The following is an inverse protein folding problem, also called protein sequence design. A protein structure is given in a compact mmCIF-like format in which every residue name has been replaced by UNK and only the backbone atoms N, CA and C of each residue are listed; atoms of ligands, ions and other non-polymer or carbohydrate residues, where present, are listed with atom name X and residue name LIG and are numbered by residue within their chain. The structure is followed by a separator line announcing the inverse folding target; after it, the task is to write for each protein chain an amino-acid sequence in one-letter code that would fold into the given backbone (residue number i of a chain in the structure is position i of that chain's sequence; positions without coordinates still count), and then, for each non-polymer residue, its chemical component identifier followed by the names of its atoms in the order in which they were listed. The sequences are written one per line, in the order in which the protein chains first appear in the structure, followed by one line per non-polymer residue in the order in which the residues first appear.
data_IF_367500386682
#
_entry.id   IF_367500386682
#
_cell.length_a   1.000
_cell.length_b   1.000
_cell.length_c   1.000
_cell.angle_alpha   90.00
_cell.angle_beta   90.00
_cell.angle_gamma   90.00
#
_symmetry.space_group_name_H-M   'P 1'
#
loop_
_entity.id
_entity.type
_entity.pdbx_description
1 polymer ?
#
# COMPACT_ATOMS: atom_id res chain seq x y z
N UNK A 1 36.68 26.20 -6.62
CA UNK A 1 35.73 25.85 -5.17
C UNK A 1 34.56 25.79 -5.91
N UNK A 2 33.47 27.03 -5.96
CA UNK A 2 32.23 26.87 -6.33
C UNK A 2 32.02 26.25 -7.58
N UNK A 3 32.61 25.81 -8.54
CA UNK A 3 32.54 25.21 -9.40
C UNK A 3 32.21 23.42 -9.09
N UNK A 4 33.00 22.73 -7.82
CA UNK A 4 32.72 21.42 -7.54
C UNK A 4 31.34 21.65 -6.77
N UNK A 5 31.29 22.67 -6.08
CA UNK A 5 29.90 22.82 -4.98
C UNK A 5 28.70 22.62 -5.89
N UNK A 6 28.63 23.54 -7.27
CA UNK A 6 27.80 23.30 -8.44
C UNK A 6 27.56 21.70 -8.75
N UNK A 7 29.05 21.28 -9.18
CA UNK A 7 28.27 20.17 -9.75
C UNK A 7 27.72 18.62 -8.63
N UNK A 8 28.84 19.00 -7.51
CA UNK A 8 27.37 18.42 -6.20
C UNK A 8 26.20 19.00 -5.77
N UNK A 9 25.68 20.16 -6.05
CA UNK A 9 24.34 20.13 -6.36
C UNK A 9 24.06 19.59 -7.27
N UNK A 10 24.15 19.55 -8.18
CA UNK A 10 23.05 18.89 -9.46
C UNK A 10 23.19 17.46 -9.27
N UNK A 11 24.34 16.68 -9.14
CA UNK A 11 24.20 15.27 -8.03
C UNK A 11 23.09 14.98 -7.29
N UNK A 12 23.32 15.42 -6.12
CA UNK A 12 22.25 15.40 -5.03
C UNK A 12 20.51 15.62 -5.88
N UNK A 13 20.71 16.99 -6.73
CA UNK A 13 19.27 17.38 -7.15
C UNK A 13 18.80 16.01 -8.06
N UNK A 14 19.84 15.44 -8.84
CA UNK A 14 19.50 14.40 -9.63
C UNK A 14 19.16 13.05 -8.82
N UNK A 15 19.69 12.69 -7.42
CA UNK A 15 19.90 11.01 -7.21
C UNK A 15 18.19 11.43 -6.39
N UNK A 16 18.25 12.92 -5.35
CA UNK A 16 16.93 13.02 -5.31
C UNK A 16 15.45 12.91 -6.16
N UNK A 17 15.69 13.05 -7.36
CA UNK A 17 14.49 12.75 -8.00
C UNK A 17 14.36 11.36 -8.48
N UNK A 18 15.55 10.55 -8.39
CA UNK A 18 15.22 9.07 -8.98
C UNK A 18 14.83 8.38 -7.66
N UNK A 19 14.95 8.83 -6.09
CA UNK A 19 14.74 8.66 -5.00
C UNK A 19 13.31 8.68 -4.69
N UNK A 20 12.90 10.09 -5.26
CA UNK A 20 11.20 10.21 -5.50
C UNK A 20 10.85 9.21 -6.53
N UNK A 21 11.26 8.84 -7.89
CA UNK A 21 10.41 8.20 -8.02
C UNK A 21 9.94 6.60 -8.09
N UNK A 22 11.07 6.31 -7.40
CA UNK A 22 11.47 4.76 -6.30
C UNK A 22 10.27 5.00 -5.10
N UNK A 23 10.23 6.13 -4.50
CA UNK A 23 9.43 6.41 -3.74
C UNK A 23 7.65 6.03 -4.39
N UNK A 24 7.61 6.87 -5.53
CA UNK A 24 6.10 6.48 -5.83
C UNK A 24 5.91 5.39 -6.34
N UNK A 25 6.74 5.01 -7.27
CA UNK A 25 6.62 3.11 -7.54
C UNK A 25 6.40 2.05 -6.13
N UNK A 26 7.26 2.52 -5.23
CA UNK A 26 6.85 1.69 -4.22
C UNK A 26 5.22 2.03 -3.17
N UNK A 27 5.29 3.14 -3.26
CA UNK A 27 3.81 3.63 -2.92
C UNK A 27 2.59 2.81 -3.58
N UNK A 28 2.98 3.19 -4.88
CA UNK A 28 1.48 2.19 -5.80
C UNK A 28 1.64 0.98 -5.96
N UNK A 29 2.68 0.56 -5.92
CA UNK A 29 2.52 -1.01 -5.61
C UNK A 29 2.03 -1.64 -4.16
N UNK A 30 2.56 -0.96 -3.35
CA UNK A 30 1.82 -1.15 -2.33
C UNK A 30 0.09 -0.83 -2.11
N UNK A 31 -0.61 0.10 -2.36
CA UNK A 31 -1.80 0.70 -2.58
C UNK A 31 -2.72 -0.49 -3.60
N UNK A 32 -2.02 -1.60 -4.55
CA UNK A 32 -2.28 -2.45 -5.17
C UNK A 32 -2.51 -3.28 -4.82
N UNK A 33 -1.64 -3.62 -3.97
CA UNK A 33 -1.46 -4.92 -3.28
C UNK A 33 -2.48 -4.79 -1.65
N UNK A 34 -2.39 -3.64 -1.31
CA UNK A 34 -3.56 -3.31 0.24
C UNK A 34 -5.05 -3.55 -0.75
N UNK A 35 -5.20 -2.97 -2.01
CA UNK A 35 -6.74 -3.68 -2.80
C UNK A 35 -6.57 -4.81 -2.99
N UNK A 36 -5.28 -5.50 -3.14
CA UNK A 36 -5.91 -6.83 -3.54
C UNK A 36 -6.07 -7.77 -2.08
N UNK A 37 -5.67 -7.25 -1.23
CA UNK A 37 -5.89 -7.95 0.31
C UNK A 37 -7.73 -7.63 0.54
N UNK A 38 -7.97 -6.28 0.20
CA UNK A 38 -9.51 -6.01 0.61
C UNK A 38 -10.29 -6.65 -0.13
N UNK A 39 -10.38 -7.07 -1.66
CA UNK A 39 -10.84 -8.07 -2.03
C UNK A 39 -10.88 -9.65 -2.25
N UNK A 40 -9.60 -10.09 -1.43
CA UNK A 40 -9.52 -11.15 -0.67
C UNK A 40 -10.43 -11.37 0.47
N UNK A 41 -10.24 -10.48 1.32
CA UNK A 41 -11.35 -10.39 2.61
C UNK A 41 -12.33 -10.22 2.03
N UNK A 42 -13.01 -9.64 1.48
CA UNK A 42 -14.40 -9.73 0.94
C UNK A 42 -14.60 -11.11 -0.15
N UNK A 43 -14.17 -11.73 -0.27
CA UNK A 43 -14.12 -12.91 -1.15
C UNK A 43 -14.39 -14.18 0.14
N UNK A 44 -13.76 -13.72 1.21
CA UNK A 44 -13.59 -15.02 1.92
C UNK A 44 -15.09 -14.62 3.13
N UNK A 45 -15.02 -13.47 3.23
CA UNK A 45 -16.84 -13.25 4.25
C UNK A 45 -17.55 -13.89 3.29
N UNK A 46 -17.92 -13.39 1.71
CA UNK A 46 -18.90 -14.23 0.87
C UNK A 46 -19.15 -15.53 1.13
N UNK A 47 -17.60 -16.41 0.97
CA UNK A 47 -17.75 -17.20 1.02
C UNK A 47 -17.76 -18.16 2.87
N UNK A 48 -17.93 -17.39 3.66
CA UNK A 48 -17.93 -18.15 4.83
C UNK A 48 -16.82 -18.30 5.75
N UNK A 49 -16.08 -18.20 4.77
CA UNK A 49 -14.37 -18.30 5.69
C UNK A 49 -13.94 -17.02 6.68
N UNK A 50 -14.89 -16.81 7.51
CA UNK A 50 -14.96 -15.65 8.02
C UNK A 50 -13.83 -15.71 9.10
N UNK A 51 -12.77 -16.83 9.36
CA UNK A 51 -11.53 -16.99 9.98
C UNK A 51 -10.09 -16.22 9.07
N UNK A 52 -10.17 -16.50 8.05
CA UNK A 52 -9.02 -16.09 7.26
C UNK A 52 -9.63 -14.71 6.62
N UNK A 53 -11.16 -14.37 6.81
CA UNK A 53 -11.23 -12.66 6.46
C UNK A 53 -10.20 -12.17 7.71
N UNK A 54 -10.92 -12.42 8.77
CA UNK A 54 -10.05 -12.01 10.23
C UNK A 54 -8.94 -11.93 10.06
N UNK A 55 -8.44 -12.83 10.02
CA UNK A 55 -6.83 -12.59 10.13
C UNK A 55 -6.15 -11.85 9.09
N UNK A 56 -6.42 -11.70 7.77
CA UNK A 56 -6.82 -10.85 6.51
C UNK A 56 -6.56 -9.68 6.83
N UNK A 57 -7.99 -9.05 7.93
CA UNK A 57 -8.10 -7.87 8.30
C UNK A 57 -7.09 -7.39 9.25
N UNK A 58 -6.49 -8.10 10.12
CA UNK A 58 -5.30 -7.78 11.01
C UNK A 58 -4.33 -7.15 10.63
N UNK A 59 -3.81 -8.57 9.19
CA UNK A 59 -2.57 -7.96 8.84
C UNK A 59 -2.78 -7.31 7.79
N UNK A 60 -3.63 -6.58 7.30
CA UNK A 60 -4.16 -5.11 6.60
C UNK A 60 -3.86 -4.17 7.40
N UNK A 61 -4.50 -4.47 8.51
CA UNK A 61 -4.71 -3.30 9.69
C UNK A 61 -3.32 -2.66 9.97
N UNK A 62 -2.24 -3.70 10.43
CA UNK A 62 -1.22 -3.95 10.84
C UNK A 62 0.25 -3.00 9.79
N UNK A 63 -0.43 -3.16 8.28
CA UNK A 63 0.59 -2.73 7.13
C UNK A 63 0.17 -1.16 7.23
N UNK A 64 -1.40 -0.44 6.94
CA UNK A 64 -1.72 0.63 7.12
C UNK A 64 -1.04 1.27 8.17
N UNK A 65 -0.83 1.08 9.68
CA UNK A 65 -0.73 1.64 10.81
C UNK A 65 0.92 1.52 11.06
N UNK A 66 1.56 0.69 10.20
CA UNK A 66 3.04 0.43 10.66
C UNK A 66 3.95 0.68 9.81
N UNK A 67 3.68 0.43 8.34
CA UNK A 67 4.08 0.41 6.80
C UNK A 67 3.99 2.14 6.48
N UNK A 68 2.85 2.08 6.51
CA UNK A 68 1.87 3.39 5.78
C UNK A 68 2.28 4.57 6.56
N UNK A 69 1.70 4.57 7.86
CA UNK A 69 1.55 5.51 9.19
C UNK A 69 0.45 5.96 8.60
N UNK A 70 -0.31 5.87 8.53
CA UNK A 70 -1.92 5.61 8.20
C UNK A 70 -2.91 5.29 9.02
N UNK A 71 -3.85 5.62 9.32
CA UNK A 71 -5.42 5.31 9.85
C UNK A 71 -5.99 4.01 9.35
N UNK A 72 -6.40 2.96 10.19
CA UNK A 72 -7.43 1.95 9.61
C UNK A 72 -8.63 2.28 8.76
N UNK A 73 -8.91 1.13 7.91
CA UNK A 73 -10.20 1.54 7.05
C UNK A 73 -11.22 0.36 7.94
N UNK A 74 -12.23 0.38 7.71
CA UNK A 74 -13.07 -0.20 7.82
C UNK A 74 -12.69 -1.95 6.94
N UNK A 75 -13.01 -3.01 7.42
CA UNK A 75 -12.69 -4.72 6.70
C UNK A 75 -14.08 -4.42 5.92
N UNK A 76 -13.79 -4.47 4.71
CA UNK A 76 -14.30 -5.14 3.71
C UNK A 76 -15.85 -5.64 4.03
N UNK A 77 -16.97 -5.21 3.85
CA UNK A 77 -18.00 -6.23 3.86
C UNK A 77 -18.22 -7.20 2.68
N UNK A 78 -18.73 -8.11 2.48
CA UNK A 78 -18.60 -9.40 1.43
C UNK A 78 -19.19 -8.88 0.69
N UNK A 79 -18.50 -9.02 -0.97
CA UNK A 79 -19.26 -8.03 -2.19
C UNK A 79 -20.39 -8.88 -2.19
N UNK A 80 -22.20 -8.13 -2.61
CA UNK A 80 -23.03 -8.71 -2.64
C UNK A 80 -23.19 -9.65 -3.49
N UNK A 81 -23.67 -10.75 -3.00
CA UNK A 81 -23.80 -12.23 -4.56
C UNK A 81 -24.44 -10.86 -5.55
N UNK A 82 -23.48 -11.25 -6.62
CA UNK A 82 -24.81 -11.22 -8.03
C UNK A 82 -25.93 -12.01 -8.30
N UNK A 83 -27.12 -11.11 -7.70
CA UNK A 83 -28.28 -12.24 -7.81
C UNK A 83 -27.80 -12.49 -9.62
N UNK A 84 -28.03 -13.81 -9.40
CA UNK A 84 -28.46 -14.50 -11.01
C UNK A 84 -29.03 -14.11 -12.12
#
# INVERSE_FOLDING_TARGET
MAENDERRVQELERDVEELMVEVDRYRTATEDALQQLDWCIGYFVGCGKSGLARSLGANRAYIRRHVLKRAEQPVPAGTPAESD
#
